data_IF_214695422672
#
_entry.id   IF_214695422672
#
_cell.length_a   1.000
_cell.length_b   1.000
_cell.length_c   1.000
_cell.angle_alpha   90.00
_cell.angle_beta   90.00
_cell.angle_gamma   90.00
#
_symmetry.space_group_name_H-M   'P 1'
#
loop_
_entity.id
_entity.type
_entity.pdbx_description
1 polymer ?
#
# COMPACT_ATOMS: atom_id res chain seq x y z
N UNK A 1 0.93 3.77 -9.83
CA UNK A 1 1.55 2.56 -10.12
C UNK A 1 2.72 2.46 -9.21
N UNK A 2 3.03 1.64 -8.39
CA UNK A 2 4.07 1.59 -7.60
C UNK A 2 5.23 0.47 -7.89
N UNK A 3 6.13 0.21 -7.82
CA UNK A 3 7.71 -0.43 -8.39
C UNK A 3 8.75 -0.23 -7.53
N UNK A 4 9.70 -1.53 -7.21
CA UNK A 4 10.35 -1.51 -5.85
C UNK A 4 11.59 -1.38 -6.84
N UNK A 5 12.47 -1.01 -5.90
CA UNK A 5 14.20 -0.84 -6.47
C UNK A 5 14.88 -0.98 -5.34
N UNK A 6 15.99 -1.99 -5.52
CA UNK A 6 16.90 -2.40 -4.82
C UNK A 6 18.20 -2.69 -5.54
N UNK A 7 19.45 -2.36 -4.32
CA UNK A 7 20.85 -2.49 -4.97
C UNK A 7 20.93 -4.05 -3.85
N UNK A 8 21.02 -5.19 -4.90
CA UNK A 8 21.00 -6.51 -4.17
C UNK A 8 22.20 -6.78 -3.14
N UNK A 9 23.97 -6.19 -3.86
CA UNK A 9 24.84 -6.70 -2.73
C UNK A 9 24.30 -5.87 -1.22
N UNK A 10 23.69 -4.54 -1.33
CA UNK A 10 23.60 -4.20 -0.32
C UNK A 10 22.46 -4.22 0.81
N UNK A 11 21.53 -5.03 0.03
CA UNK A 11 19.87 -5.69 0.74
C UNK A 11 20.16 -7.34 1.36
N UNK A 12 20.85 -7.92 0.24
CA UNK A 12 21.54 -9.31 0.78
C UNK A 12 22.77 -10.09 1.07
N UNK A 13 22.73 -10.71 2.17
CA UNK A 13 24.09 -11.22 2.12
C UNK A 13 24.75 -11.81 0.66
N UNK A 14 25.96 -12.27 0.53
CA UNK A 14 26.72 -13.18 -0.65
C UNK A 14 26.30 -14.36 -0.25
N UNK A 15 26.06 -14.45 1.08
CA UNK A 15 25.60 -16.38 1.20
C UNK A 15 24.28 -16.72 1.14
N UNK A 16 23.24 -15.55 1.03
CA UNK A 16 22.09 -16.03 0.96
C UNK A 16 21.92 -15.62 -1.10
N UNK A 17 22.48 -14.49 -1.55
CA UNK A 17 22.58 -14.34 -2.70
C UNK A 17 23.17 -15.73 -3.79
N UNK A 18 23.92 -16.74 -2.88
CA UNK A 18 25.03 -17.10 -3.59
C UNK A 18 23.96 -18.50 -3.29
N UNK A 19 23.04 -18.97 -2.57
CA UNK A 19 22.29 -19.71 -2.09
C UNK A 19 21.47 -20.63 -3.39
N UNK A 20 21.43 -21.84 -3.33
CA UNK A 20 20.29 -22.03 -4.51
C UNK A 20 18.58 -22.01 -4.28
N UNK A 21 18.12 -21.34 -5.47
CA UNK A 21 16.86 -21.13 -6.00
C UNK A 21 16.26 -21.35 -7.77
N UNK A 22 15.31 -22.14 -7.86
CA UNK A 22 15.01 -22.71 -9.05
C UNK A 22 14.15 -21.26 -9.67
N UNK A 23 14.31 -20.64 -10.39
CA UNK A 23 13.93 -19.43 -11.23
C UNK A 23 14.01 -19.47 -12.58
N UNK A 24 12.77 -18.38 -12.92
CA UNK A 24 12.81 -18.35 -14.86
C UNK A 24 14.36 -17.66 -15.60
N UNK A 25 15.01 -17.05 -14.06
CA UNK A 25 16.26 -16.49 -14.70
C UNK A 25 17.35 -17.27 -14.48
N UNK A 26 17.52 -18.08 -13.35
CA UNK A 26 18.64 -18.95 -13.32
C UNK A 26 18.22 -20.07 -11.68
N UNK A 27 19.42 -20.44 -11.06
CA UNK A 27 19.20 -21.34 -10.32
C UNK A 27 19.94 -20.91 -8.96
N UNK A 28 20.06 -19.95 -8.89
CA UNK A 28 20.49 -18.88 -7.10
C UNK A 28 19.13 -17.90 -7.04
N UNK A 29 19.44 -17.62 -5.75
CA UNK A 29 18.62 -16.26 -5.08
C UNK A 29 19.60 -15.03 -6.30
N UNK A 30 20.51 -15.24 -6.50
CA UNK A 30 21.08 -13.88 -7.09
C UNK A 30 20.19 -13.70 -8.57
N UNK A 31 20.11 -14.93 -9.63
CA UNK A 31 19.19 -14.75 -10.75
C UNK A 31 18.34 -14.38 -10.46
N UNK A 32 17.45 -15.14 -9.78
CA UNK A 32 15.92 -14.39 -9.42
C UNK A 32 16.11 -13.15 -9.18
N UNK A 33 16.87 -12.39 -8.18
CA UNK A 33 16.85 -10.98 -7.83
C UNK A 33 17.47 -10.49 -9.33
N UNK A 34 17.74 -10.60 -9.95
CA UNK A 34 18.71 -9.76 -10.73
C UNK A 34 17.33 -9.49 -11.94
N UNK A 35 16.78 -10.84 -12.03
CA UNK A 35 15.66 -11.29 -12.98
C UNK A 35 14.50 -9.86 -12.53
N UNK A 36 14.62 -9.51 -11.67
CA UNK A 36 13.31 -8.94 -10.78
C UNK A 36 13.27 -7.32 -10.92
N UNK A 37 14.85 -7.20 -10.82
CA UNK A 37 15.19 -5.56 -11.12
C UNK A 37 15.27 -5.13 -11.99
N UNK A 38 14.52 -3.69 -12.08
CA UNK A 38 14.91 -2.73 -13.45
C UNK A 38 15.86 -1.82 -13.43
N UNK A 39 16.54 -1.39 -14.70
CA UNK A 39 18.09 -0.84 -14.67
C UNK A 39 17.51 0.53 -15.03
N UNK A 40 18.40 1.59 -15.29
CA UNK A 40 17.86 3.04 -15.65
C UNK A 40 16.90 3.31 -16.75
N UNK A 41 17.06 2.41 -17.97
CA UNK A 41 16.15 2.54 -19.28
C UNK A 41 14.75 1.62 -18.34
N UNK A 42 14.70 1.03 -17.99
CA UNK A 42 13.34 0.55 -17.96
C UNK A 42 12.76 1.80 -17.15
N UNK A 43 13.38 2.07 -16.04
CA UNK A 43 12.73 3.13 -14.89
C UNK A 43 11.81 4.81 -15.72
N UNK A 44 13.02 4.78 -16.73
CA UNK A 44 12.69 6.29 -17.75
C UNK A 44 11.66 5.85 -18.86
N UNK A 45 11.55 4.38 -19.26
CA UNK A 45 10.16 4.29 -20.17
C UNK A 45 9.11 4.25 -19.49
N UNK A 46 9.28 3.44 -17.83
CA UNK A 46 7.53 3.86 -17.02
C UNK A 46 7.31 4.96 -16.69
N UNK A 47 8.61 6.10 -16.70
CA UNK A 47 8.45 7.17 -16.68
C UNK A 47 7.80 7.98 -17.49
N UNK A 48 8.19 7.60 -18.60
CA UNK A 48 7.24 8.07 -19.91
C UNK A 48 5.69 7.32 -20.18
N UNK A 49 5.63 6.47 -20.06
CA UNK A 49 4.49 5.66 -20.22
C UNK A 49 3.58 6.58 -19.11
N UNK A 50 3.79 6.50 -17.99
CA UNK A 50 2.78 6.78 -16.68
C UNK A 50 2.63 8.21 -17.01
N UNK A 51 3.53 9.21 -17.25
CA UNK A 51 3.12 10.31 -17.66
C UNK A 51 2.16 10.59 -19.15
N UNK A 52 2.41 9.77 -20.10
CA UNK A 52 1.60 9.92 -21.45
C UNK A 52 0.03 9.15 -20.97
N UNK A 53 -0.31 8.43 -19.90
CA UNK A 53 -0.95 7.98 -19.50
C UNK A 53 -1.86 8.85 -18.32
N UNK A 54 -1.36 9.17 -17.88
CA UNK A 54 -1.79 10.61 -16.83
C UNK A 54 -2.08 9.93 -15.18
N UNK A 55 -0.33 8.77 -15.65
CA UNK A 55 -0.69 7.99 -14.06
C UNK A 55 0.14 8.33 -13.33
N UNK A 56 0.16 8.64 -11.84
CA UNK A 56 0.89 8.92 -11.02
C UNK A 56 1.71 7.18 -10.89
N UNK A 57 3.59 7.62 -10.41
CA UNK A 57 4.13 6.37 -10.38
C UNK A 57 5.10 6.66 -9.29
N UNK A 58 5.29 5.32 -8.59
CA UNK A 58 6.48 5.65 -7.58
C UNK A 58 7.61 4.03 -7.44
N UNK A 59 8.29 4.27 -6.29
CA UNK A 59 8.71 2.74 -5.99
C UNK A 59 9.68 3.18 -4.68
N UNK A 60 9.40 1.54 -4.47
CA UNK A 60 9.51 1.57 -2.55
C UNK A 60 11.09 0.71 -2.56
N UNK A 61 11.88 1.94 -2.35
CA UNK A 61 13.18 1.37 -2.26
C UNK A 61 14.04 0.70 -0.75
N UNK A 62 14.72 0.10 -0.89
CA UNK A 62 15.27 -0.70 -0.09
C UNK A 62 16.66 -0.54 0.43
N UNK A 63 17.13 0.01 0.24
CA UNK A 63 18.39 0.82 0.57
C UNK A 63 18.99 2.30 0.36
N UNK A 64 19.70 2.81 1.10
CA UNK A 64 19.97 4.07 0.26
C UNK A 64 20.24 4.60 -1.17
N UNK A 65 21.26 3.27 -1.06
CA UNK A 65 21.82 3.91 -2.93
C UNK A 65 20.52 3.54 -4.10
N UNK A 66 19.56 2.89 -3.50
CA UNK A 66 18.08 2.55 -4.59
C UNK A 66 17.48 3.95 -4.14
N UNK A 67 17.40 4.45 -2.87
CA UNK A 67 16.52 5.90 -2.89
C UNK A 67 17.20 6.78 -3.45
N UNK A 68 18.78 7.32 -3.27
CA UNK A 68 19.00 7.96 -4.40
C UNK A 68 19.13 7.33 -5.60
N UNK A 69 19.20 6.95 -6.48
CA UNK A 69 18.90 6.12 -7.87
C UNK A 69 17.29 6.88 -7.90
N UNK A 70 16.40 6.67 -6.92
CA UNK A 70 14.77 7.09 -7.18
C UNK A 70 14.60 8.67 -7.32
N UNK A 71 15.52 9.58 -6.95
CA UNK A 71 15.57 11.04 -6.44
C UNK A 71 15.64 11.72 -7.82
N UNK A 72 16.57 10.69 -8.95
CA UNK A 72 16.45 11.39 -10.30
C UNK A 72 15.03 10.99 -11.17
N UNK A 73 14.14 10.71 -10.19
CA UNK A 73 12.84 10.60 -11.04
C UNK A 73 11.72 11.68 -10.31
N UNK A 74 11.00 12.17 -11.08
CA UNK A 74 9.77 13.01 -10.32
C UNK A 74 8.54 12.28 -10.24
N UNK A 75 9.19 11.28 -8.83
CA UNK A 75 7.78 10.20 -8.27
C UNK A 75 7.04 11.33 -7.37
N UNK A 76 5.60 10.51 -7.58
CA UNK A 76 5.02 11.61 -6.54
C UNK A 76 4.94 11.29 -5.13
N UNK A 77 5.68 10.66 -4.56
CA UNK A 77 5.40 10.21 -3.07
C UNK A 77 6.86 8.93 -2.97
N UNK A 78 7.54 9.33 -1.86
CA UNK A 78 8.43 8.11 -1.63
C UNK A 78 7.48 6.84 -0.89
N UNK A 79 7.81 5.88 -0.80
CA UNK A 79 7.29 4.46 -0.17
C UNK A 79 8.40 4.14 0.79
N UNK A 80 8.63 3.54 1.91
CA UNK A 80 9.06 2.75 2.81
C UNK A 80 8.18 1.41 2.67
N UNK A 81 8.49 0.80 2.46
CA UNK A 81 8.42 -1.13 2.77
C UNK A 81 8.06 -1.41 4.18
N UNK A 82 7.38 -2.17 4.54
CA UNK A 82 7.30 -2.40 6.31
C UNK A 82 8.36 -3.08 6.88
N UNK A 83 9.34 -3.74 5.85
CA UNK A 83 10.29 -4.49 5.85
C UNK A 83 12.02 -3.84 6.07
N UNK A 84 11.53 -2.17 5.81
CA UNK A 84 12.67 -1.32 5.96
C UNK A 84 12.14 0.11 7.18
N UNK A 85 11.43 -0.75 7.93
CA UNK A 85 10.31 0.00 8.65
C UNK A 85 12.10 0.34 9.90
N UNK A 86 12.75 -0.44 9.98
CA UNK A 86 13.68 -0.63 10.62
C UNK A 86 15.05 0.18 9.96
N UNK A 87 15.20 0.36 9.21
CA UNK A 87 16.46 0.84 8.40
C UNK A 87 16.90 2.52 8.97
N UNK A 88 17.13 2.63 9.74
CA UNK A 88 17.19 4.30 10.51
C UNK A 88 18.21 5.23 9.11
N UNK A 89 19.20 4.58 8.13
CA UNK A 89 19.54 5.31 7.26
C UNK A 89 18.75 5.83 6.63
N UNK A 90 18.10 4.85 5.91
CA UNK A 90 17.43 4.69 4.73
C UNK A 90 16.24 6.13 4.84
N UNK A 91 15.55 5.66 6.16
CA UNK A 91 14.09 6.80 6.70
C UNK A 91 14.63 7.82 6.44
N UNK A 92 16.34 8.56 7.06
CA UNK A 92 16.70 9.67 7.40
C UNK A 92 16.85 10.09 5.88
N UNK A 93 17.22 9.24 4.79
CA UNK A 93 17.59 9.85 3.55
C UNK A 93 16.24 10.19 2.95
N UNK A 94 15.42 9.44 2.97
CA UNK A 94 13.75 9.31 2.96
C UNK A 94 12.97 10.87 3.32
N UNK A 95 13.10 10.99 4.73
CA UNK A 95 12.80 12.47 5.93
C UNK A 95 13.18 13.75 5.17
N UNK A 96 14.21 13.21 4.61
CA UNK A 96 15.29 14.52 4.01
C UNK A 96 15.47 15.23 2.93
N UNK A 97 14.63 14.55 2.07
CA UNK A 97 13.95 15.13 0.98
C UNK A 97 12.67 16.07 1.02
N UNK A 98 12.18 15.91 2.17
CA UNK A 98 10.74 16.72 2.64
C UNK A 98 9.54 16.14 1.19
N UNK A 99 10.33 15.43 0.25
CA UNK A 99 8.47 14.44 -0.26
C UNK A 99 7.82 13.58 0.40
N UNK A 100 6.35 14.00 0.41
CA UNK A 100 5.77 12.97 0.92
C UNK A 100 6.16 11.73 1.07
N UNK A 101 5.86 10.96 2.20
CA UNK A 101 6.07 9.44 2.50
C UNK A 101 5.19 8.90 2.52
N UNK A 102 5.18 7.66 2.45
CA UNK A 102 3.61 6.41 2.53
C UNK A 102 4.52 5.45 3.10
N UNK A 103 3.95 5.26 4.24
CA UNK A 103 5.26 4.57 5.42
C UNK A 103 4.32 3.09 5.79
N UNK A 104 4.15 1.60 5.40
CA UNK A 104 3.77 0.89 5.74
C UNK A 104 4.74 0.25 7.34
N UNK A 105 3.31 -0.60 8.34
CA UNK A 105 3.90 -0.56 9.49
C UNK A 105 3.31 -2.30 10.01
N UNK A 106 3.77 -2.77 8.89
CA UNK A 106 3.52 -4.14 9.20
C UNK A 106 4.82 -4.50 9.88
N UNK A 107 4.71 -5.76 10.59
CA UNK A 107 6.05 -6.42 11.49
C UNK A 107 6.53 -5.27 12.71
N UNK A 108 5.69 -4.62 12.85
CA UNK A 108 6.44 -3.17 13.49
C UNK A 108 5.30 -3.29 14.84
N UNK A 109 6.47 -2.91 15.89
CA UNK A 109 5.78 -2.78 17.29
C UNK A 109 5.45 -0.90 17.06
N UNK A 110 4.27 -1.11 18.36
CA UNK A 110 3.84 0.26 18.72
C UNK A 110 5.16 1.56 18.23
N UNK A 111 6.37 1.02 19.52
CA UNK A 111 7.20 1.37 19.48
C UNK A 111 8.30 2.12 18.79
N UNK A 112 8.37 1.35 17.67
CA UNK A 112 9.22 1.22 16.34
C UNK A 112 8.78 2.42 15.41
N UNK A 113 7.19 2.49 15.58
CA UNK A 113 6.58 3.05 14.57
C UNK A 113 6.36 4.21 15.21
N UNK A 114 6.29 4.93 16.83
CA UNK A 114 6.61 6.33 17.06
C UNK A 114 8.10 6.80 16.92
N UNK A 115 8.90 5.65 17.10
CA UNK A 115 10.29 6.18 16.65
C UNK A 115 10.42 6.76 15.25
N UNK A 116 9.68 6.06 14.11
CA UNK A 116 9.94 6.49 12.42
C UNK A 116 8.90 8.00 12.69
N UNK A 117 7.35 7.91 13.24
CA UNK A 117 7.05 9.08 13.59
C UNK A 117 7.42 10.40 13.62
N UNK A 118 8.10 10.05 15.04
CA UNK A 118 9.03 11.02 15.44
C UNK A 118 10.46 11.54 14.52
N UNK A 119 10.93 10.84 13.63
CA UNK A 119 11.78 11.41 12.67
C UNK A 119 11.58 11.78 11.48
N UNK A 120 10.29 11.25 11.22
CA UNK A 120 9.64 12.21 10.10
C UNK A 120 8.71 14.05 10.65
N UNK A 121 8.54 13.97 11.50
CA UNK A 121 8.35 15.09 11.93
C UNK A 121 9.42 16.09 12.46
N UNK A 122 10.27 15.78 13.17
CA UNK A 122 11.59 16.60 13.51
C UNK A 122 12.42 16.54 12.00
N UNK A 123 12.07 16.30 10.60
CA UNK A 123 12.58 16.51 9.14
C UNK A 123 11.42 17.63 9.09
N UNK A 124 10.34 17.69 9.05
CA UNK A 124 9.30 17.82 8.60
C UNK A 124 8.79 17.38 7.22
N UNK A 125 8.69 16.71 6.91
CA UNK A 125 8.23 15.59 5.87
C UNK A 125 6.97 14.99 6.37
N UNK A 126 6.08 15.46 5.44
CA UNK A 126 5.20 14.77 5.05
C UNK A 126 4.61 13.54 5.04
N UNK A 127 3.77 12.70 5.68
CA UNK A 127 3.57 11.31 5.83
C UNK A 127 2.34 10.75 5.86
N UNK A 128 2.05 9.58 5.25
CA UNK A 128 0.63 8.86 5.50
C UNK A 128 1.48 7.75 6.17
N UNK A 129 0.57 6.72 7.33
CA UNK A 129 0.91 5.38 7.49
C UNK A 129 0.19 4.41 6.82
N UNK A 130 0.65 2.86 6.71
CA UNK A 130 -0.29 2.18 6.26
C UNK A 130 -0.51 0.95 7.30
N UNK A 131 -1.71 0.89 7.55
CA UNK A 131 -1.79 -0.40 8.08
C UNK A 131 -1.59 -1.72 7.08
N UNK A 132 -1.03 -2.82 7.84
CA UNK A 132 -0.57 -3.70 7.24
C UNK A 132 0.07 -4.79 8.27
N UNK A 133 -0.79 -6.16 7.49
CA UNK A 133 0.31 -7.54 8.19
C UNK A 133 0.54 -8.17 6.62
N UNK A 134 2.26 -8.27 6.93
CA UNK A 134 3.12 -8.81 6.04
C UNK A 134 3.31 -10.52 5.48
N UNK A 135 2.11 -10.87 5.92
CA UNK A 135 1.60 -12.34 5.51
C UNK A 135 1.80 -13.15 3.58
N UNK A 136 1.36 -13.59 3.17
CA UNK A 136 1.38 -13.67 1.70
C UNK A 136 1.17 -14.65 1.47
N UNK A 137 -0.26 -15.13 1.18
CA UNK A 137 -1.75 -14.54 1.27
C UNK A 137 -1.68 -14.60 2.67
N UNK A 138 -2.55 -13.12 3.41
CA UNK A 138 -2.87 -12.76 4.75
C UNK A 138 -4.15 -13.12 4.71
N UNK A 139 -4.46 -14.16 5.63
CA UNK A 139 -5.85 -14.80 6.55
C UNK A 139 -6.37 -13.31 6.57
N UNK A 140 -8.18 -13.34 6.47
CA UNK A 140 -8.88 -12.10 6.65
C UNK A 140 -9.01 -12.22 8.56
N UNK A 141 -8.72 -13.17 9.13
CA UNK A 141 -8.67 -12.83 10.03
C UNK A 141 -7.34 -11.89 11.26
N UNK A 142 -6.67 -12.43 10.58
CA UNK A 142 -5.39 -11.80 10.37
C UNK A 142 -5.33 -10.25 10.16
N UNK A 143 -6.19 -9.55 9.73
CA UNK A 143 -6.46 -8.41 8.94
C UNK A 143 -6.12 -7.16 10.09
N UNK A 144 -6.79 -7.20 11.42
CA UNK A 144 -6.95 -6.25 12.50
C UNK A 144 -7.22 -4.58 11.79
N UNK A 145 -8.15 -4.27 11.43
CA UNK A 145 -8.48 -3.10 10.39
C UNK A 145 -9.04 -2.05 11.22
N UNK A 146 -9.38 -2.39 12.75
CA UNK A 146 -9.34 -1.84 14.09
C UNK A 146 -7.64 -0.87 14.38
N UNK A 147 -6.57 -1.52 13.78
CA UNK A 147 -5.49 -0.45 13.76
C UNK A 147 -5.61 1.00 13.02
N UNK A 148 -6.54 0.91 12.08
CA UNK A 148 -6.84 1.95 11.06
C UNK A 148 -6.72 3.24 11.79
N UNK A 149 -7.86 2.83 12.43
CA UNK A 149 -8.50 4.24 13.25
C UNK A 149 -7.28 4.76 14.52
N UNK A 150 -7.20 3.24 15.33
CA UNK A 150 -5.88 3.52 16.38
C UNK A 150 -4.49 4.34 15.90
N UNK A 151 -4.19 3.68 15.12
CA UNK A 151 -2.76 4.64 14.29
C UNK A 151 -3.24 6.26 14.31
N UNK A 152 -4.23 6.60 13.14
CA UNK A 152 -4.56 7.55 13.01
C UNK A 152 -5.46 8.34 14.70
N UNK A 153 -5.50 8.18 15.26
CA UNK A 153 -6.17 8.76 17.00
C UNK A 153 -4.80 9.17 17.62
N UNK A 154 -3.96 8.25 17.31
CA UNK A 154 -2.55 8.43 18.23
C UNK A 154 -1.56 9.16 17.42
N UNK A 155 -1.44 9.41 16.05
CA UNK A 155 -0.40 9.79 15.43
C UNK A 155 -1.10 11.18 15.04
N UNK A 156 -2.34 11.29 14.68
CA UNK A 156 -3.00 12.42 14.24
C UNK A 156 -2.80 12.66 12.55
N UNK A 157 -2.29 11.56 11.77
CA UNK A 157 -1.97 11.85 10.51
C UNK A 157 -3.16 10.97 9.54
N UNK A 158 -3.09 11.40 8.46
CA UNK A 158 -3.31 10.04 7.65
C UNK A 158 -2.91 8.65 7.49
N UNK A 159 -4.32 7.49 7.28
CA UNK A 159 -4.10 6.38 7.87
C UNK A 159 -4.31 5.49 6.59
N UNK A 160 -3.59 4.43 5.82
CA UNK A 160 -4.59 3.51 4.34
C UNK A 160 -4.04 2.66 4.73
N UNK A 161 -4.40 1.93 4.29
CA UNK A 161 -4.28 0.14 4.72
C UNK A 161 -3.30 -0.34 3.18
N UNK A 162 -2.33 -1.31 3.39
CA UNK A 162 -1.57 -2.16 2.29
C UNK A 162 -2.11 -3.47 2.98
N UNK A 163 -2.79 -3.98 1.74
CA UNK A 163 -3.30 -5.44 2.25
C UNK A 163 -2.62 -6.51 1.33
N UNK A 164 -2.78 -7.80 2.02
CA UNK A 164 -2.09 -9.15 1.38
C UNK A 164 -3.48 -10.43 1.32
N UNK A 165 -4.30 -9.73 1.07
CA UNK A 165 -5.29 -10.84 1.26
C UNK A 165 -5.70 -10.86 0.16
N UNK A 166 -6.05 -12.59 -0.30
CA UNK A 166 -6.48 -13.36 -1.21
C UNK A 166 -7.95 -12.61 -1.88
N UNK A 167 -8.86 -12.55 -1.05
CA UNK A 167 -10.45 -11.62 -0.67
C UNK A 167 -10.59 -10.30 -1.55
N UNK A 168 -9.57 -9.61 -1.38
CA UNK A 168 -8.74 -8.19 -2.04
C UNK A 168 -10.34 -7.04 -1.48
N UNK A 169 -11.10 -7.21 -2.50
CA UNK A 169 -12.27 -6.30 -2.02
C UNK A 169 -13.11 -6.08 -0.50
N UNK A 170 -13.15 -7.10 0.09
CA UNK A 170 -13.96 -7.51 1.15
C UNK A 170 -13.61 -6.52 2.42
N UNK A 171 -11.88 -6.65 2.19
CA UNK A 171 -11.01 -6.49 3.11
C UNK A 171 -10.68 -4.34 3.13
N UNK A 172 -10.66 -4.34 1.81
CA UNK A 172 -10.31 -3.34 1.08
C UNK A 172 -11.34 -2.02 1.32
N UNK A 173 -12.64 -3.06 1.13
CA UNK A 173 -14.08 -1.51 1.70
C UNK A 173 -14.15 -1.53 3.42
N UNK A 174 -13.97 -2.78 3.88
CA UNK A 174 -13.98 -2.58 5.12
C UNK A 174 -12.89 -1.27 5.69
N UNK A 175 -12.03 -1.44 5.26
CA UNK A 175 -10.84 -0.63 5.28
C UNK A 175 -11.21 0.77 5.00
N UNK A 176 -11.55 1.06 3.87
CA UNK A 176 -12.16 2.34 3.82
C UNK A 176 -13.05 2.78 4.81
N UNK A 177 -14.10 1.88 5.14
CA UNK A 177 -15.11 1.98 5.76
C UNK A 177 -14.58 2.73 7.33
N UNK A 178 -13.95 2.27 7.78
CA UNK A 178 -12.99 2.59 9.22
C UNK A 178 -12.36 3.69 9.20
N UNK A 179 -12.23 4.37 7.44
CA UNK A 179 -11.34 5.94 7.55
C UNK A 179 -9.98 5.59 7.09
N UNK A 180 -10.11 4.24 6.51
CA UNK A 180 -8.68 4.05 5.29
C UNK A 180 -8.40 5.22 4.25
N UNK A 181 -7.59 6.22 4.43
CA UNK A 181 -7.45 7.42 3.11
C UNK A 181 -6.41 6.75 1.95
N UNK A 182 -5.79 5.77 2.04
CA UNK A 182 -5.44 5.18 0.82
C UNK A 182 -5.61 3.68 0.86
N UNK A 183 -5.04 2.97 -0.59
CA UNK A 183 -5.48 1.14 -0.63
C UNK A 183 -4.50 1.29 -1.37
N UNK A 184 -3.49 0.63 -0.74
CA UNK A 184 -2.45 -0.61 -1.30
C UNK A 184 -2.35 -1.92 -1.67
N UNK A 185 -2.46 -2.43 -2.63
CA UNK A 185 -2.69 -3.91 -3.42
C UNK A 185 -1.09 -4.40 -4.38
N UNK A 186 -0.89 -5.37 -4.27
CA UNK A 186 -0.09 -5.80 -5.38
C UNK A 186 -1.25 -6.02 -6.70
N UNK A 187 -0.92 -5.85 -7.38
CA UNK A 187 -1.88 -6.22 -9.01
C UNK A 187 -0.63 -7.34 -10.33
N UNK A 188 -1.22 -8.21 -10.61
CA UNK A 188 -1.04 -8.97 -11.52
C UNK A 188 -1.84 -8.81 -12.91
N UNK A 189 -1.44 -9.90 -13.89
CA UNK A 189 -1.57 -10.21 -15.14
C UNK A 189 -2.49 -11.02 -14.68
N UNK A 190 -1.98 -12.27 -14.00
CA UNK A 190 -2.56 -13.81 -13.78
C UNK A 190 -1.66 -14.02 -12.88
N UNK A 191 -2.80 -14.66 -11.78
CA UNK A 191 -2.55 -15.28 -10.20
C UNK A 191 -1.18 -16.37 -10.57
N UNK A 192 -1.56 -17.03 -11.53
CA UNK A 192 -0.75 -18.79 -11.85
C UNK A 192 1.03 -18.25 -12.40
N UNK A 193 1.05 -16.97 -12.44
CA UNK A 193 2.26 -16.46 -13.17
C UNK A 193 3.68 -17.06 -11.84
N UNK A 194 4.23 -17.02 -12.27
CA UNK A 194 5.60 -17.11 -11.59
C UNK A 194 5.74 -16.32 -10.11
N UNK A 195 5.77 -16.22 -9.31
CA UNK A 195 6.29 -15.46 -8.31
C UNK A 195 5.25 -15.44 -6.55
N UNK A 196 6.16 -15.03 -5.57
CA UNK A 196 5.47 -15.19 -4.44
C UNK A 196 4.38 -14.45 -3.78
N UNK A 197 4.27 -13.15 -4.65
CA UNK A 197 3.16 -12.26 -4.20
C UNK A 197 1.69 -12.38 -5.44
N UNK A 198 1.90 -13.17 -6.45
CA UNK A 198 1.16 -13.34 -7.36
C UNK A 198 -0.28 -13.53 -6.75
N UNK A 199 -0.35 -15.04 -5.77
CA UNK A 199 -1.40 -15.45 -5.02
C UNK A 199 -1.82 -14.00 -4.43
N UNK A 200 -1.33 -13.10 -3.60
CA UNK A 200 -2.27 -12.27 -3.06
C UNK A 200 -2.25 -10.65 -4.02
N UNK A 201 -2.05 -11.07 -5.17
CA UNK A 201 -2.80 -9.91 -5.80
C UNK A 201 -3.80 -9.69 -7.01
N UNK A 202 -4.42 -8.48 -7.02
CA UNK A 202 -5.30 -8.71 -7.55
C UNK A 202 -5.14 -8.22 -8.69
N UNK A 203 -5.87 -9.38 -10.27
CA UNK A 203 -5.85 -9.47 -11.71
C UNK A 203 -5.99 -8.23 -12.26
N UNK A 204 -5.96 -7.66 -13.06
CA UNK A 204 -5.79 -6.61 -14.26
C UNK A 204 -7.11 -6.23 -14.62
N UNK A 205 -7.96 -7.60 -14.92
CA UNK A 205 -9.08 -7.35 -15.33
C UNK A 205 -10.08 -6.87 -14.34
N UNK A 206 -10.00 -7.10 -12.70
CA UNK A 206 -10.49 -6.75 -12.01
C UNK A 206 -10.41 -5.55 -11.38
N UNK A 207 -9.29 -4.49 -11.63
CA UNK A 207 -9.00 -3.43 -10.82
C UNK A 207 -9.87 -1.50 -11.04
N UNK A 208 -10.61 -1.90 -12.53
CA UNK A 208 -11.78 -0.88 -12.66
C UNK A 208 -12.68 -1.38 -11.74
N UNK A 209 -13.38 -2.56 -11.12
CA UNK A 209 -14.68 -2.67 -10.60
C UNK A 209 -14.13 -2.67 -8.92
N UNK A 210 -12.78 -2.91 -9.11
CA UNK A 210 -12.52 -2.88 -7.51
C UNK A 210 -12.25 -1.54 -6.95
N UNK A 211 -11.68 -0.69 -8.02
CA UNK A 211 -11.49 0.77 -8.01
C UNK A 211 -13.01 1.43 -7.62
N UNK A 212 -13.40 1.68 -8.59
CA UNK A 212 -15.30 2.10 -8.32
C UNK A 212 -15.78 1.32 -7.41
N UNK A 213 -15.72 -0.30 -6.66
CA UNK A 213 -16.48 0.01 -5.84
C UNK A 213 -15.78 0.60 -4.29
N UNK A 214 -14.52 0.71 -4.61
CA UNK A 214 -13.75 1.28 -3.15
C UNK A 214 -14.00 2.73 -3.04
N UNK A 215 -14.36 3.49 -4.05
CA UNK A 215 -14.60 5.07 -4.46
C UNK A 215 -15.68 5.38 -4.06
N UNK A 216 -16.94 4.31 -3.87
CA UNK A 216 -18.29 4.37 -3.82
C UNK A 216 -18.25 4.59 -2.29
N UNK A 217 -17.34 3.76 -1.18
CA UNK A 217 -17.71 3.64 0.08
C UNK A 217 -18.02 5.07 0.98
N UNK A 218 -17.57 6.25 0.65
CA UNK A 218 -17.49 7.48 1.23
C UNK A 218 -18.98 7.73 1.28
N UNK A 219 -19.54 7.76 -0.07
CA UNK A 219 -20.93 7.68 -0.79
C UNK A 219 -22.12 7.11 0.14
N UNK A 220 -21.79 5.88 0.34
CA UNK A 220 -22.02 4.82 0.96
C UNK A 220 -22.59 4.86 2.78
N UNK A 221 -20.90 5.35 2.94
CA UNK A 221 -21.35 6.25 4.34
C UNK A 221 -22.41 7.05 4.80
N UNK A 222 -22.23 8.15 3.91
CA UNK A 222 -23.27 9.15 4.08
C UNK A 222 -22.61 10.16 5.25
N UNK A 223 -24.00 10.65 5.70
CA UNK A 223 -23.26 11.77 6.97
C UNK A 223 -23.26 11.31 8.09
N UNK A 224 -23.85 10.15 8.55
CA UNK A 224 -24.39 9.34 9.38
C UNK A 224 -25.87 9.88 10.50
N UNK A 225 -26.48 11.07 9.69
CA UNK A 225 -27.66 11.72 9.80
C UNK A 225 -29.09 10.83 9.52
N UNK A 226 -29.51 10.75 10.47
CA UNK A 226 -31.15 9.43 10.46
C UNK A 226 -32.06 10.92 9.29
N UNK A 227 -32.27 10.94 7.98
CA UNK A 227 -33.05 11.71 7.60
C UNK A 227 -34.05 10.65 6.68
N UNK A 228 -35.02 11.19 6.48
CA UNK A 228 -36.00 10.41 5.22
C UNK A 228 -36.13 11.09 4.46
N UNK A 229 -35.21 10.13 3.03
CA UNK A 229 -35.43 10.54 1.80
C UNK A 229 -36.88 11.24 0.95
N UNK A 230 -37.10 12.01 0.58
CA UNK A 230 -38.64 12.57 -0.39
C UNK A 230 -38.89 10.96 -0.74
N UNK A 231 -37.84 10.06 -1.58
CA UNK A 231 -38.58 8.87 -1.73
C UNK A 231 -39.00 7.89 -0.87
N UNK A 232 -38.41 8.00 0.18
CA UNK A 232 -38.77 7.32 1.54
C UNK A 232 -39.70 7.34 2.55
N UNK A 233 -39.50 8.89 1.86
CA UNK A 233 -41.19 9.72 2.78
C UNK A 233 -42.70 9.11 1.74
N UNK A 234 -42.55 8.91 0.80
CA UNK A 234 -43.75 8.64 -0.28
C UNK A 234 -44.16 7.10 0.10
N UNK A 235 -43.07 6.32 0.41
CA UNK A 235 -43.15 4.57 0.60
C UNK A 235 -43.76 4.69 2.38
N UNK A 236 -43.48 6.02 3.50
CA UNK A 236 -43.48 5.94 4.83
C UNK A 236 -44.98 6.18 4.66
N UNK A 237 -45.60 7.27 3.43
CA UNK A 237 -47.04 7.57 3.72
C UNK A 237 -48.06 6.41 3.50
N UNK A 238 -47.57 5.48 2.25
CA UNK A 238 -48.39 4.09 2.07
C UNK A 238 -47.97 3.43 3.09
N UNK A 239 -46.86 2.62 4.03
CA UNK A 239 -46.88 1.69 4.84
C UNK A 239 -47.26 1.93 6.49
N UNK A 240 -46.64 3.20 7.00
CA UNK A 240 -46.98 3.40 8.23
C UNK A 240 -48.54 3.54 8.26
N UNK A 241 -48.95 3.20 9.45
CA UNK A 241 -49.99 3.10 10.44
C UNK A 241 -50.20 3.94 11.39
N UNK A 242 -50.84 4.74 11.53
CA UNK A 242 -51.16 5.64 12.99
C UNK A 242 -52.06 5.05 13.23
N UNK A 243 -51.89 4.09 14.40
CA UNK A 243 -52.68 3.30 15.71
C UNK A 243 -52.89 4.21 16.60
N UNK A 244 -54.03 5.41 16.51
CA UNK A 244 -54.42 5.73 17.89
C UNK A 244 -55.02 4.96 19.34
N UNK A 245 -53.96 4.78 20.19
CA UNK A 245 -53.89 4.22 21.66
C UNK A 245 -55.20 4.70 22.21
#
# INVERSE_FOLDING_TARGET
VKFQKRTLESVYTREFLDSPRESPWGSTQRDQKKGLEFERADYEMIATHCADAGVEWSASAWDVDAQLFLRDFDLSFNKVASAMLGHHPLLREIASEGRRAIISTGMSTIEEIDGVVDLFRQHGCPFELLHCNSTYPMREEDANLLCIPMLRDRYGCDVGYSGHESSGIKVCVTAVALGATTIERHITLDRAMYGSDQAASLEVASLRSFAETVRRVPQILGTGEKVISEAESAVREKLRVDVVG
#
